data_IF_037366514667
#
_entry.id   IF_037366514667
#
_cell.length_a   1.000
_cell.length_b   1.000
_cell.length_c   1.000
_cell.angle_alpha   90.00
_cell.angle_beta   90.00
_cell.angle_gamma   90.00
#
_symmetry.space_group_name_H-M   'P 1'
#
loop_
_entity.id
_entity.type
_entity.pdbx_description
1 polymer ?
#
# COMPACT_ATOMS: atom_id res chain seq x y z
N UNK A 1 0.09 83.94 -20.29
CA UNK A 1 -0.59 82.90 -21.21
C UNK A 1 0.11 81.58 -20.98
N UNK A 2 -0.02 80.51 -20.31
CA UNK A 2 0.71 79.30 -20.02
C UNK A 2 -0.24 78.52 -19.99
N UNK A 3 -0.30 77.55 -21.46
CA UNK A 3 -1.32 76.53 -21.65
C UNK A 3 -0.37 75.06 -20.61
N UNK A 4 -1.34 74.23 -20.11
CA UNK A 4 -0.63 72.84 -19.19
C UNK A 4 -1.04 71.93 -20.05
N UNK A 5 0.42 71.30 -19.96
CA UNK A 5 0.34 69.86 -20.26
C UNK A 5 0.14 68.92 -20.08
N UNK A 6 -1.12 67.83 -20.65
CA UNK A 6 -1.16 66.85 -20.20
C UNK A 6 -0.24 65.44 -20.18
N UNK A 7 0.03 65.02 -19.15
CA UNK A 7 0.66 63.97 -19.36
C UNK A 7 -0.79 62.58 -19.53
N UNK A 8 -0.52 61.76 -20.84
CA UNK A 8 -0.67 61.09 -20.93
C UNK A 8 -0.26 59.39 -20.26
N UNK A 9 -0.97 58.63 -19.12
CA UNK A 9 -0.61 57.96 -18.48
C UNK A 9 -0.95 56.52 -19.47
N UNK A 10 0.48 56.17 -19.85
CA UNK A 10 0.68 54.68 -19.69
C UNK A 10 0.29 53.41 -19.44
N UNK A 11 -1.19 52.34 -19.91
CA UNK A 11 -1.55 51.30 -19.08
C UNK A 11 -0.78 50.56 -18.74
N UNK A 12 0.13 50.34 -17.51
CA UNK A 12 1.20 49.05 -17.15
C UNK A 12 0.38 47.72 -17.92
N UNK A 13 1.08 47.21 -18.30
CA UNK A 13 0.65 46.01 -18.82
C UNK A 13 1.01 44.99 -17.70
N UNK A 14 0.39 44.05 -17.09
CA UNK A 14 0.58 43.17 -15.96
C UNK A 14 0.86 41.94 -16.87
N UNK A 15 1.77 41.53 -16.90
CA UNK A 15 2.78 40.22 -17.18
C UNK A 15 2.10 39.24 -16.53
N UNK A 16 1.35 38.43 -17.26
CA UNK A 16 1.00 37.22 -16.61
C UNK A 16 2.60 36.48 -16.40
N UNK A 17 3.03 36.09 -15.95
CA UNK A 17 3.89 35.47 -15.44
C UNK A 17 3.26 33.93 -15.83
N UNK A 18 3.30 33.19 -16.86
CA UNK A 18 3.47 31.90 -17.26
C UNK A 18 4.44 30.95 -16.65
N UNK A 19 3.80 30.39 -15.37
CA UNK A 19 4.58 29.27 -14.99
C UNK A 19 5.09 27.97 -15.97
N UNK A 20 6.41 28.32 -16.75
CA UNK A 20 6.49 27.35 -17.75
C UNK A 20 6.62 26.06 -16.71
N UNK A 21 6.02 24.77 -17.86
CA UNK A 21 5.83 23.77 -16.94
C UNK A 21 7.12 22.80 -16.49
N UNK A 22 7.25 22.15 -14.93
CA UNK A 22 8.59 21.81 -14.90
C UNK A 22 8.58 20.80 -15.86
N UNK A 23 10.07 20.80 -16.05
CA UNK A 23 10.62 19.80 -16.94
C UNK A 23 10.22 18.19 -17.01
N UNK A 24 10.42 18.21 -15.21
CA UNK A 24 10.45 16.67 -14.72
C UNK A 24 8.85 16.62 -14.10
N UNK A 25 8.55 15.63 -15.17
CA UNK A 25 7.04 15.11 -14.85
C UNK A 25 6.43 14.18 -15.53
N UNK A 26 5.01 13.53 -15.61
CA UNK A 26 4.89 12.72 -16.38
C UNK A 26 4.18 12.98 -17.76
N UNK A 27 4.19 14.42 -18.15
CA UNK A 27 4.02 15.09 -19.05
C UNK A 27 2.91 14.48 -20.47
N UNK A 28 1.97 14.55 -19.55
CA UNK A 28 0.70 13.97 -19.88
C UNK A 28 0.54 12.41 -20.35
N UNK A 29 1.47 11.62 -19.75
CA UNK A 29 1.05 9.83 -19.82
C UNK A 29 0.36 9.75 -18.75
N UNK A 30 -0.47 8.67 -19.38
CA UNK A 30 -1.53 8.57 -18.76
C UNK A 30 -1.09 7.22 -17.54
N UNK A 31 -1.90 7.50 -16.40
CA UNK A 31 -0.87 6.89 -15.10
C UNK A 31 -2.40 6.16 -14.42
N UNK A 32 -2.44 4.58 -14.76
CA UNK A 32 -3.50 3.97 -14.10
C UNK A 32 -2.90 3.79 -12.26
N UNK A 33 -3.78 3.75 -11.55
CA UNK A 33 -3.54 3.00 -10.08
C UNK A 33 -4.68 2.59 -10.02
N UNK A 34 -4.60 1.68 -8.97
CA UNK A 34 -5.17 0.75 -8.37
C UNK A 34 -5.78 0.89 -6.81
N UNK A 35 -5.89 2.17 -6.61
CA UNK A 35 -5.71 2.59 -4.89
C UNK A 35 -7.37 2.95 -4.62
N UNK A 36 -7.45 2.66 -3.60
CA UNK A 36 -8.67 2.81 -2.70
C UNK A 36 -8.84 3.75 -1.56
N UNK A 37 -7.97 3.69 -0.74
CA UNK A 37 -8.41 4.37 0.20
C UNK A 37 -8.49 6.06 0.38
N UNK A 38 -7.25 6.14 -0.88
CA UNK A 38 -6.56 7.56 -1.05
C UNK A 38 -6.83 7.79 -2.71
N UNK A 39 -7.87 7.16 -3.16
CA UNK A 39 -8.02 7.18 -4.73
C UNK A 39 -8.14 8.98 -5.23
N UNK A 40 -9.17 9.70 -4.34
CA UNK A 40 -9.03 11.52 -4.66
C UNK A 40 -7.43 11.88 -4.34
N UNK A 41 -6.90 11.76 -3.47
CA UNK A 41 -5.22 12.23 -3.24
C UNK A 41 -4.35 11.40 -4.30
N UNK A 42 -4.49 9.92 -4.95
CA UNK A 42 -3.94 9.29 -6.23
C UNK A 42 -4.06 10.39 -7.31
N UNK A 43 -5.45 10.55 -7.50
CA UNK A 43 -5.49 11.37 -8.33
C UNK A 43 -4.95 12.81 -8.28
N UNK A 44 -5.41 13.24 -7.76
CA UNK A 44 -4.85 15.04 -7.48
C UNK A 44 -2.95 14.86 -7.20
N UNK A 45 -2.25 13.97 -7.10
CA UNK A 45 -0.94 13.46 -6.62
C UNK A 45 -0.38 13.70 -8.67
N UNK A 46 -1.11 12.65 -9.05
CA UNK A 46 -0.94 12.41 -10.48
C UNK A 46 -0.78 13.39 -11.62
N UNK A 47 -1.95 14.10 -11.36
CA UNK A 47 -2.82 15.37 -11.88
C UNK A 47 -1.33 16.48 -11.82
N UNK A 48 -0.91 16.47 -9.69
CA UNK A 48 -0.24 17.60 -9.72
C UNK A 48 1.48 17.59 -10.06
N UNK A 49 1.55 16.60 -11.21
CA UNK A 49 2.93 15.72 -12.39
C UNK A 49 2.67 15.52 -13.32
N UNK A 50 1.76 16.54 -13.63
CA UNK A 50 1.32 16.43 -15.24
C UNK A 50 0.89 15.07 -15.79
N UNK A 51 0.18 13.94 -14.90
CA UNK A 51 -0.20 13.00 -15.26
C UNK A 51 -1.89 13.71 -15.56
N UNK A 52 -2.17 11.69 -16.70
CA UNK A 52 -3.80 12.09 -16.93
C UNK A 52 -4.09 10.78 -15.87
N UNK A 53 -4.88 10.98 -15.13
CA UNK A 53 -4.94 9.64 -14.11
C UNK A 53 -6.01 8.59 -14.88
N UNK A 54 -6.10 8.00 -14.61
CA UNK A 54 -7.01 6.28 -14.31
C UNK A 54 -7.06 5.91 -12.86
N UNK A 55 -7.75 6.15 -12.12
CA UNK A 55 -7.80 5.91 -10.75
C UNK A 55 -8.73 4.39 -10.76
N UNK A 56 -8.70 3.43 -10.39
CA UNK A 56 -9.85 2.32 -9.81
C UNK A 56 -9.90 2.18 -8.76
N UNK A 57 -10.46 1.95 -7.50
CA UNK A 57 -10.38 1.04 -6.55
C UNK A 57 -10.70 -0.30 -6.69
N UNK A 58 -9.36 -1.54 -6.46
CA UNK A 58 -9.40 -2.48 -6.41
C UNK A 58 -9.57 -3.18 -4.54
N UNK A 59 -9.61 -2.73 -4.05
CA UNK A 59 -9.96 -3.30 -2.54
C UNK A 59 -11.03 -2.58 -2.02
N UNK A 60 -12.01 -3.20 -1.55
CA UNK A 60 -12.79 -2.43 -0.27
C UNK A 60 -12.13 -3.28 1.20
N UNK A 61 -12.43 -2.02 2.13
CA UNK A 61 -12.13 -2.78 3.54
C UNK A 61 -13.92 -3.45 4.23
N UNK A 62 -13.87 -4.52 4.50
CA UNK A 62 -15.24 -5.00 4.71
C UNK A 62 -14.62 -5.51 6.44
N UNK A 63 -15.74 -4.85 7.53
CA UNK A 63 -15.64 -5.24 8.89
C UNK A 63 -16.18 -6.87 8.61
N UNK A 64 -15.27 -7.37 9.79
CA UNK A 64 -15.81 -9.30 9.29
C UNK A 64 -17.45 -8.80 10.82
N UNK A 65 -18.81 -9.88 9.76
CA UNK A 65 -19.99 -9.49 10.62
C UNK A 65 -19.64 -10.15 11.70
N UNK A 66 -19.26 -11.07 12.54
CA UNK A 66 -19.20 -12.15 13.19
C UNK A 66 -17.65 -12.52 13.35
N UNK A 67 -17.35 -11.48 14.53
CA UNK A 67 -15.69 -11.46 14.58
C UNK A 67 -15.86 -12.32 15.69
N UNK A 68 -15.65 -13.59 15.74
CA UNK A 68 -15.72 -14.73 16.72
C UNK A 68 -14.44 -14.89 16.97
N UNK A 69 -13.37 -14.32 16.35
CA UNK A 69 -11.82 -15.02 16.89
C UNK A 69 -11.73 -13.83 17.22
N UNK A 70 -11.78 -12.31 17.35
CA UNK A 70 -11.52 -11.70 17.77
C UNK A 70 -12.06 -11.52 19.08
N UNK A 71 -12.71 -11.85 19.26
CA UNK A 71 -14.07 -12.26 20.94
C UNK A 71 -13.02 -13.27 21.42
N UNK A 72 -12.99 -14.23 21.16
CA UNK A 72 -11.98 -15.61 21.60
C UNK A 72 -10.83 -15.06 21.82
N UNK A 73 -9.72 -14.06 21.43
CA UNK A 73 -8.80 -13.67 21.91
C UNK A 73 -8.43 -12.30 22.55
N UNK A 74 -10.30 -11.79 22.60
CA UNK A 74 -10.28 -10.65 23.98
C UNK A 74 -10.76 -11.52 25.37
N UNK A 75 -11.46 -12.95 25.19
CA UNK A 75 -11.85 -13.82 26.34
C UNK A 75 -10.29 -14.47 26.66
N UNK A 76 -9.11 -14.91 25.97
CA UNK A 76 -8.20 -15.28 26.24
C UNK A 76 -7.16 -14.08 26.92
N UNK A 77 -7.01 -13.10 26.31
CA UNK A 77 -6.17 -12.23 26.51
C UNK A 77 -6.81 -11.42 28.37
N UNK A 78 -8.28 -11.41 28.46
CA UNK A 78 -8.78 -11.27 29.92
C UNK A 78 -8.39 -12.31 30.76
N UNK A 79 -8.27 -13.60 30.66
CA UNK A 79 -7.88 -14.59 31.38
C UNK A 79 -6.50 -14.94 31.13
N UNK A 80 -5.54 -14.17 30.86
CA UNK A 80 -4.10 -14.11 31.08
C UNK A 80 -3.91 -15.30 29.52
N UNK A 81 -4.10 -15.64 28.81
CA UNK A 81 -3.79 -16.46 28.49
C UNK A 81 -2.70 -16.39 26.80
N UNK A 82 -2.60 -15.19 26.78
CA UNK A 82 -1.89 -14.71 25.96
C UNK A 82 -0.49 -13.82 26.32
N UNK A 83 0.30 -14.38 26.01
CA UNK A 83 1.82 -13.94 26.03
C UNK A 83 1.95 -12.73 25.32
N UNK A 84 2.20 -12.93 24.47
CA UNK A 84 2.48 -11.98 23.34
C UNK A 84 1.24 -10.86 22.70
N UNK A 85 0.89 -10.04 22.05
CA UNK A 85 0.53 -9.65 20.60
C UNK A 85 1.25 -8.55 19.33
N UNK A 86 1.18 -8.87 18.46
CA UNK A 86 1.56 -8.46 16.94
C UNK A 86 0.74 -7.45 16.34
N UNK A 87 1.12 -6.41 16.47
CA UNK A 87 0.11 -5.30 15.20
C UNK A 87 0.83 -5.22 13.95
N UNK A 88 -0.04 -5.86 13.22
CA UNK A 88 0.84 -5.51 11.62
C UNK A 88 0.23 -4.01 11.26
N UNK A 89 -1.32 -3.08 11.73
CA UNK A 89 -1.52 -2.00 11.56
C UNK A 89 -2.10 -1.02 12.47
N UNK A 90 -2.24 0.16 12.52
CA UNK A 90 -2.56 0.47 13.76
C UNK A 90 -4.01 0.93 13.16
N UNK A 91 -4.83 0.87 11.75
CA UNK A 91 -6.29 1.20 11.91
C UNK A 91 -6.76 -0.40 12.51
N UNK A 92 -6.07 -1.57 12.21
CA UNK A 92 -6.22 -3.00 12.21
C UNK A 92 -6.52 -2.84 14.05
N UNK A 93 -5.50 -2.35 14.59
CA UNK A 93 -5.67 -2.29 16.46
C UNK A 93 -6.76 -1.61 16.66
N UNK A 94 -6.97 -0.25 16.22
CA UNK A 94 -8.42 0.18 16.56
C UNK A 94 -9.64 -0.66 16.18
N UNK A 95 -10.09 -0.83 15.16
CA UNK A 95 -10.79 -2.00 14.67
C UNK A 95 -10.76 -3.49 16.10
N UNK A 96 -10.16 -3.99 15.80
CA UNK A 96 -9.93 -5.12 17.31
C UNK A 96 -10.58 -4.13 18.49
N UNK A 97 -10.01 -3.03 19.02
CA UNK A 97 -10.51 -2.52 19.81
C UNK A 97 -12.30 -2.89 19.75
N UNK A 98 -12.67 -1.70 19.12
CA UNK A 98 -14.11 -1.38 18.72
C UNK A 98 -14.94 -3.15 18.65
N UNK A 99 -14.22 -4.05 18.49
CA UNK A 99 -14.89 -5.02 18.18
C UNK A 99 -15.25 -5.46 19.85
N UNK A 100 -13.75 -5.37 20.17
CA UNK A 100 -13.92 -6.27 21.99
C UNK A 100 -14.97 -5.35 23.07
N UNK A 101 -14.97 -4.17 22.36
CA UNK A 101 -15.99 -3.07 22.97
C UNK A 101 -16.88 -3.91 22.91
N UNK A 102 -17.70 -4.58 21.93
CA UNK A 102 -18.74 -5.15 21.97
C UNK A 102 -19.47 -5.94 23.29
N UNK A 103 -17.97 -6.89 23.70
CA UNK A 103 -18.36 -7.23 24.63
C UNK A 103 -17.76 -7.55 26.30
N UNK A 104 -16.67 -6.39 26.21
CA UNK A 104 -15.73 -6.45 27.23
C UNK A 104 -15.49 -4.51 27.62
N UNK A 105 -15.37 -4.21 28.77
CA UNK A 105 -14.85 -3.26 28.76
C UNK A 105 -13.72 -2.35 28.50
N UNK A 106 -13.68 -0.95 28.08
CA UNK A 106 -12.11 -0.44 27.74
C UNK A 106 -11.41 -0.76 28.38
N UNK A 107 -11.21 -0.41 29.81
CA UNK A 107 -10.49 -0.29 30.84
C UNK A 107 -10.15 -1.79 30.85
N UNK A 108 -10.73 -2.45 31.06
CA UNK A 108 -10.31 -3.96 31.98
C UNK A 108 -9.59 -4.64 29.84
N UNK A 109 -9.89 -4.20 28.82
CA UNK A 109 -9.19 -4.67 27.46
C UNK A 109 -7.06 -3.60 27.90
N UNK A 110 -7.38 -2.68 27.84
CA UNK A 110 -6.62 -1.84 28.08
C UNK A 110 -5.46 -2.14 29.24
N UNK A 111 -6.20 -2.49 30.63
CA UNK A 111 -5.44 -3.19 31.52
C UNK A 111 -4.59 -4.56 31.30
N UNK A 112 -5.33 -5.66 30.86
CA UNK A 112 -5.18 -6.39 30.13
C UNK A 112 -3.81 -6.38 29.00
N UNK A 113 -3.48 -5.82 28.33
CA UNK A 113 -3.07 -5.30 27.05
C UNK A 113 -1.52 -4.87 28.01
N UNK A 114 -1.37 -4.27 29.04
CA UNK A 114 -0.36 -3.60 29.58
C UNK A 114 0.50 -5.27 30.32
N UNK A 115 -0.04 -6.33 30.19
CA UNK A 115 0.78 -7.28 30.86
C UNK A 115 1.07 -8.16 30.07
N UNK A 116 0.77 -8.03 28.58
CA UNK A 116 1.59 -9.13 27.56
C UNK A 116 2.50 -7.82 26.76
N UNK A 117 3.96 -8.92 26.06
CA UNK A 117 4.60 -8.43 25.00
C UNK A 117 3.77 -7.81 24.01
N UNK A 118 3.23 -5.87 23.56
CA UNK A 118 3.34 -5.40 22.36
C UNK A 118 4.63 -5.14 21.68
N UNK A 119 4.19 -5.77 20.16
CA UNK A 119 5.08 -6.34 19.46
C UNK A 119 4.52 -4.84 18.22
N UNK A 120 4.89 -3.85 17.75
CA UNK A 120 4.16 -3.16 16.67
C UNK A 120 5.59 -3.63 15.47
N UNK A 121 4.69 -3.57 14.17
CA UNK A 121 4.99 -3.82 12.54
C UNK A 121 6.01 -2.16 12.62
N UNK A 122 6.08 -1.68 13.15
CA UNK A 122 6.58 0.27 13.02
C UNK A 122 5.61 1.06 13.50
N UNK A 123 6.12 2.22 12.64
CA UNK A 123 5.64 3.67 13.43
C UNK A 123 3.77 3.18 13.75
N UNK A 124 3.35 3.44 12.74
CA UNK A 124 1.61 3.74 12.61
C UNK A 124 1.13 2.79 13.71
N UNK A 125 1.26 1.38 13.55
CA UNK A 125 0.24 0.83 14.66
C UNK A 125 1.20 1.08 16.09
N UNK A 126 2.42 1.52 16.70
CA UNK A 126 3.35 1.90 17.85
C UNK A 126 2.78 3.32 18.02
N UNK A 127 2.12 4.34 17.44
CA UNK A 127 1.45 5.70 17.55
C UNK A 127 -0.09 5.45 18.07
N UNK A 128 -0.60 4.27 17.52
CA UNK A 128 -1.74 4.14 17.86
C UNK A 128 -1.68 3.50 19.05
N UNK A 129 -0.94 2.64 19.37
CA UNK A 129 -0.69 2.35 20.80
C UNK A 129 -0.80 3.11 22.00
N UNK A 130 0.02 4.24 21.54
CA UNK A 130 0.60 5.37 22.15
C UNK A 130 -0.78 6.29 22.69
N UNK A 131 -1.57 6.56 21.33
CA UNK A 131 -2.67 6.90 21.62
C UNK A 131 -3.84 6.18 23.02
N UNK A 132 -3.70 5.12 23.39
CA UNK A 132 -4.10 4.75 24.27
C UNK A 132 -3.61 4.09 25.64
N UNK A 133 -2.72 5.09 26.03
CA UNK A 133 -1.40 4.83 26.75
C UNK A 133 -1.05 3.64 27.20
N UNK A 134 -0.25 2.78 25.92
CA UNK A 134 0.34 1.39 25.45
C UNK A 134 1.45 2.04 25.28
N UNK A 135 2.82 1.23 25.33
CA UNK A 135 3.98 1.48 25.01
C UNK A 135 4.40 -0.46 24.72
N UNK A 136 4.40 -0.28 22.75
CA UNK A 136 4.83 -1.44 22.84
C UNK A 136 6.56 -2.00 23.09
N UNK A 137 6.92 -2.85 23.34
CA UNK A 137 8.29 -3.32 23.79
C UNK A 137 9.52 -3.63 22.47
N UNK A 138 8.58 -4.16 21.82
CA UNK A 138 9.30 -4.46 20.18
C UNK A 138 8.70 -3.60 19.31
N UNK A 139 9.28 -3.02 18.69
CA UNK A 139 9.02 -2.13 17.20
C UNK A 139 10.23 -2.80 16.15
N UNK A 140 9.76 -3.12 14.80
CA UNK A 140 10.13 -3.53 13.82
C UNK A 140 10.28 -2.44 13.16
N UNK A 141 12.05 -2.49 13.00
CA UNK A 141 12.21 -0.85 11.98
C UNK A 141 11.98 -1.21 10.37
N UNK A 142 12.19 0.00 9.67
CA UNK A 142 11.78 -0.06 8.41
C UNK A 142 12.49 -0.96 7.43
N UNK A 143 12.14 -1.84 6.59
CA UNK A 143 11.42 -1.49 5.84
C UNK A 143 9.80 -2.03 5.81
N UNK A 144 9.86 -2.93 7.27
CA UNK A 144 8.60 -3.10 8.26
C UNK A 144 8.00 -4.32 7.74
N UNK A 145 8.79 -5.15 6.55
CA UNK A 145 8.86 -6.41 6.14
C UNK A 145 8.17 -7.64 6.88
N UNK A 146 7.80 -8.80 6.77
CA UNK A 146 7.72 -9.90 7.45
C UNK A 146 8.92 -11.02 7.76
N UNK A 147 9.42 -10.43 6.88
CA UNK A 147 11.48 -11.27 7.47
C UNK A 147 11.71 -9.90 7.81
N UNK A 148 11.25 -8.42 8.45
CA UNK A 148 11.97 -7.87 9.46
C UNK A 148 11.41 -8.28 10.72
N UNK A 149 10.21 -8.18 10.24
CA UNK A 149 9.43 -9.16 11.68
C UNK A 149 9.95 -9.94 12.06
N UNK A 150 10.24 -10.99 11.53
CA UNK A 150 11.13 -12.46 11.97
C UNK A 150 12.38 -11.96 12.63
N UNK A 151 13.25 -11.08 11.73
CA UNK A 151 14.51 -11.13 12.13
C UNK A 151 14.53 -10.14 13.64
N UNK A 152 13.56 -8.96 13.92
CA UNK A 152 13.14 -8.63 14.77
C UNK A 152 13.35 -9.32 16.24
N UNK A 153 12.14 -10.43 15.87
CA UNK A 153 12.05 -11.01 17.18
C UNK A 153 13.20 -11.84 17.28
N UNK A 154 13.81 -12.66 16.33
CA UNK A 154 15.38 -13.60 16.74
C UNK A 154 16.20 -12.74 17.53
N UNK A 155 16.18 -11.32 17.72
CA UNK A 155 17.19 -10.75 18.01
C UNK A 155 17.08 -10.04 19.75
N UNK A 156 15.57 -10.00 19.75
CA UNK A 156 14.81 -9.73 21.03
C UNK A 156 14.66 -11.04 22.11
N UNK A 157 14.54 -11.90 21.04
CA UNK A 157 13.86 -13.31 21.74
C UNK A 157 15.22 -14.30 20.82
N UNK A 158 16.21 -14.32 20.99
CA UNK A 158 17.38 -15.49 20.85
C UNK A 158 16.87 -16.97 21.14
N UNK A 159 16.42 -17.48 22.27
CA UNK A 159 15.78 -18.65 22.64
C UNK A 159 14.73 -19.05 21.79
N UNK A 160 13.98 -18.41 20.88
CA UNK A 160 13.04 -18.09 20.05
C UNK A 160 11.44 -18.43 20.96
N UNK A 161 10.05 -18.55 20.08
CA UNK A 161 9.21 -18.61 21.07
C UNK A 161 8.68 -19.60 21.06
N UNK A 162 9.42 -20.32 21.74
CA UNK A 162 9.15 -22.18 22.03
C UNK A 162 7.77 -21.66 23.02
N UNK A 163 6.80 -22.17 23.25
CA UNK A 163 5.27 -22.66 24.01
C UNK A 163 5.03 -21.05 24.13
N UNK A 164 5.22 -20.22 23.62
CA UNK A 164 4.99 -18.48 23.49
C UNK A 164 3.63 -18.58 22.80
N UNK A 165 2.54 -18.25 23.52
CA UNK A 165 1.44 -17.06 23.15
C UNK A 165 1.16 -16.68 22.37
N UNK A 166 1.03 -16.33 20.96
CA UNK A 166 1.61 -14.99 20.11
C UNK A 166 0.04 -14.68 19.40
N UNK A 167 -0.50 -13.67 19.58
CA UNK A 167 -1.38 -13.39 19.01
C UNK A 167 -1.03 -12.52 17.96
N UNK A 168 -1.63 -12.93 16.40
CA UNK A 168 -0.93 -12.16 15.37
C UNK A 168 -2.45 -11.45 15.43
N UNK A 169 -2.76 -9.91 15.05
CA UNK A 169 -3.74 -9.23 14.74
C UNK A 169 -3.63 -8.60 13.22
N UNK A 170 -4.13 -9.71 12.38
CA UNK A 170 -4.00 -9.71 11.08
C UNK A 170 -4.59 -8.34 10.00
N UNK A 171 -4.67 -8.06 9.03
CA UNK A 171 -4.94 -7.44 8.04
C UNK A 171 -5.09 -7.87 6.50
N UNK A 172 -6.60 -7.46 6.51
CA UNK A 172 -7.01 -7.79 5.01
C UNK A 172 -6.85 -8.83 4.41
N UNK A 173 -5.52 -9.21 4.00
CA UNK A 173 -5.34 -10.75 3.68
C UNK A 173 -4.46 -11.56 4.57
N UNK A 174 -4.15 -12.66 4.88
CA UNK A 174 -3.35 -13.74 5.50
C UNK A 174 -2.15 -13.46 5.12
N UNK A 175 -1.23 -13.42 5.88
CA UNK A 175 0.61 -13.59 5.69
C UNK A 175 0.63 -15.02 6.29
N UNK A 176 0.52 -16.06 5.33
CA UNK A 176 1.34 -17.61 5.57
C UNK A 176 2.38 -17.48 5.88
N UNK A 177 3.72 -17.05 4.89
CA UNK A 177 4.71 -16.68 4.93
C UNK A 177 5.22 -16.23 6.42
N UNK A 178 4.88 -15.16 7.12
CA UNK A 178 4.82 -14.55 8.27
C UNK A 178 4.30 -15.75 9.89
N UNK A 179 3.20 -16.41 9.26
CA UNK A 179 2.60 -17.52 10.61
C UNK A 179 3.60 -18.79 10.17
N UNK A 180 4.36 -18.96 9.08
CA UNK A 180 4.80 -20.43 9.04
C UNK A 180 6.16 -19.92 9.58
N UNK A 181 6.85 -18.58 9.45
CA UNK A 181 8.08 -18.32 9.86
C UNK A 181 7.83 -18.37 11.29
N UNK A 182 6.41 -17.68 12.11
CA UNK A 182 6.45 -17.52 13.46
C UNK A 182 6.09 -18.66 14.34
N UNK A 183 5.53 -20.11 13.36
CA UNK A 183 5.35 -21.23 13.72
C UNK A 183 6.65 -22.32 13.51
N UNK A 184 7.93 -22.03 13.05
CA UNK A 184 8.65 -22.65 12.29
C UNK A 184 9.74 -22.09 13.66
N UNK A 185 9.39 -20.90 14.69
CA UNK A 185 10.24 -20.67 16.27
C UNK A 185 9.53 -21.09 17.24
N UNK A 186 8.39 -21.88 16.98
CA UNK A 186 8.10 -22.71 18.24
C UNK A 186 6.62 -22.00 18.90
N UNK A 187 6.29 -20.82 18.41
CA UNK A 187 4.96 -19.94 18.67
C UNK A 187 3.80 -20.65 18.69
N UNK A 188 2.87 -20.65 19.52
CA UNK A 188 1.74 -21.10 19.73
C UNK A 188 0.68 -19.90 19.43
N UNK A 189 0.75 -19.60 17.79
CA UNK A 189 -0.16 -18.85 17.05
C UNK A 189 -2.00 -18.41 17.61
N UNK A 190 -2.06 -17.83 17.78
CA UNK A 190 -3.54 -17.28 17.50
C UNK A 190 -3.95 -16.04 16.08
N UNK A 191 -4.37 -16.29 15.47
CA UNK A 191 -4.73 -15.18 14.45
C UNK A 191 -5.71 -14.45 14.53
N UNK A 192 -5.75 -13.60 14.45
CA UNK A 192 -6.79 -12.02 15.54
C UNK A 192 -6.80 -11.30 13.80
N UNK A 193 -8.00 -11.90 12.64
CA UNK A 193 -8.57 -11.14 11.74
C UNK A 193 -9.44 -10.07 12.42
N UNK A 194 -9.52 -9.03 11.58
CA UNK A 194 -10.39 -8.10 12.38
C UNK A 194 -11.10 -7.40 10.96
N UNK A 195 -10.72 -7.24 9.69
CA UNK A 195 -11.05 -6.86 8.66
C UNK A 195 -10.88 -8.05 7.76
N UNK A 196 -11.15 -7.73 6.29
CA UNK A 196 -10.79 -8.59 5.20
C UNK A 196 -10.84 -7.54 3.93
N UNK A 197 -9.59 -7.57 3.12
CA UNK A 197 -9.62 -7.18 1.59
C UNK A 197 -10.76 -7.40 1.16
N UNK A 198 -11.60 -7.04 0.25
CA UNK A 198 -12.52 -7.85 -0.87
C UNK A 198 -12.45 -6.52 -2.15
N UNK A 199 -13.17 -7.48 -2.88
CA UNK A 199 -13.43 -6.55 -4.35
C UNK A 199 -14.31 -5.44 -3.87
N UNK A 200 -14.48 -4.39 -4.33
CA UNK A 200 -15.28 -3.61 -4.70
C UNK A 200 -16.51 -4.13 -4.92
N UNK A 201 -17.76 -3.24 -4.24
CA UNK A 201 -19.16 -3.79 -4.45
C UNK A 201 -19.47 -3.94 -6.87
N UNK A 202 -18.69 -2.33 -6.49
CA UNK A 202 -18.70 -1.96 -8.32
C UNK A 202 -17.21 -2.05 -9.07
N UNK A 203 -17.20 -3.03 -9.70
CA UNK A 203 -16.35 -3.47 -10.62
C UNK A 203 -16.00 -3.00 -11.70
N UNK A 204 -16.82 -2.48 -12.09
CA UNK A 204 -16.76 -1.56 -13.71
C UNK A 204 -15.95 -0.73 -13.55
N UNK A 205 -15.15 -0.14 -13.13
CA UNK A 205 -14.08 0.91 -13.11
C UNK A 205 -12.84 0.24 -12.97
N UNK A 206 -12.55 -0.84 -12.16
CA UNK A 206 -11.81 -1.14 -11.84
C UNK A 206 -11.35 -2.26 -13.08
N UNK A 207 -12.51 -2.84 -13.62
CA UNK A 207 -12.70 -4.00 -15.24
C UNK A 207 -12.22 -2.37 -16.38
N UNK A 208 -12.05 -1.69 -16.46
CA UNK A 208 -12.43 -0.44 -17.17
C UNK A 208 -10.79 -0.22 -17.41
N UNK A 209 -10.48 -0.26 -16.35
CA UNK A 209 -8.82 0.05 -16.26
C UNK A 209 -7.62 -1.08 -16.68
N UNK A 210 -8.45 -2.32 -15.77
CA UNK A 210 -7.79 -3.40 -16.51
C UNK A 210 -7.89 -3.73 -17.73
N UNK A 211 -8.73 -3.18 -18.44
CA UNK A 211 -8.69 -3.32 -20.08
C UNK A 211 -8.22 -2.47 -20.89
N UNK A 212 -7.87 -1.29 -20.20
CA UNK A 212 -7.04 -0.13 -20.71
C UNK A 212 -5.79 -0.21 -20.35
N UNK A 213 -5.40 -1.13 -19.78
CA UNK A 213 -4.10 -1.57 -19.68
C UNK A 213 -3.49 -2.23 -20.62
N UNK A 214 -4.37 -3.65 -20.82
CA UNK A 214 -4.30 -4.37 -21.42
C UNK A 214 -4.56 -4.07 -22.61
N UNK A 215 -5.24 -3.79 -23.37
CA UNK A 215 -5.48 -2.54 -24.31
C UNK A 215 -4.18 -1.50 -25.37
N UNK A 216 -3.45 -1.56 -24.26
CA UNK A 216 -2.02 -0.63 -24.08
C UNK A 216 -2.24 0.64 -24.06
N UNK A 217 -3.61 1.30 -23.61
CA UNK A 217 -3.70 2.63 -23.35
C UNK A 217 -3.28 3.19 -22.32
N UNK A 218 -2.27 2.69 -21.47
CA UNK A 218 -1.85 2.90 -20.14
C UNK A 218 -0.12 3.48 -20.27
N UNK A 219 0.13 4.11 -19.84
CA UNK A 219 1.46 4.35 -19.98
C UNK A 219 3.03 3.94 -19.02
N UNK A 220 1.91 3.97 -17.47
CA UNK A 220 2.31 4.10 -16.14
C UNK A 220 1.28 3.41 -15.42
N UNK A 221 1.60 2.20 -14.46
CA UNK A 221 1.12 1.78 -13.19
C UNK A 221 1.91 1.97 -11.99
N UNK A 222 0.79 2.47 -11.29
CA UNK A 222 1.69 2.83 -9.59
C UNK A 222 0.98 1.77 -8.83
N UNK A 223 1.47 0.75 -7.76
CA UNK A 223 1.26 -0.21 -7.36
C UNK A 223 1.17 0.25 -5.80
N UNK A 224 0.53 0.51 -4.53
CA UNK A 224 0.67 0.36 -3.53
C UNK A 224 0.42 -0.27 -2.34
N UNK A 225 -0.21 -2.00 -2.86
CA UNK A 225 -0.17 -2.63 -2.05
C UNK A 225 -0.82 -3.96 -3.14
N UNK A 226 0.40 -5.44 -2.64
CA UNK A 226 0.22 -6.17 -3.09
C UNK A 226 -1.06 -6.68 -3.61
N UNK A 227 -1.90 -6.44 -2.48
CA UNK A 227 -3.50 -7.06 -2.49
C UNK A 227 -4.19 -6.57 -3.96
N UNK A 228 -3.47 -4.95 -4.07
CA UNK A 228 -4.51 -4.57 -5.62
C UNK A 228 -4.18 -5.76 -6.42
N UNK A 229 -3.22 -6.12 -6.83
CA UNK A 229 -2.49 -7.15 -8.04
C UNK A 229 -3.05 -8.76 -7.39
N UNK A 230 -3.25 -9.52 -6.51
CA UNK A 230 -3.98 -10.02 -6.76
C UNK A 230 -5.46 -10.36 -7.05
N UNK A 231 -6.64 -8.77 -6.80
CA UNK A 231 -7.75 -8.74 -6.74
C UNK A 231 -7.95 -7.93 -8.27
N UNK A 232 -6.51 -7.18 -9.03
CA UNK A 232 -6.55 -7.40 -10.63
C UNK A 232 -6.40 -8.95 -11.14
N UNK A 233 -5.88 -9.54 -10.45
CA UNK A 233 -5.68 -10.98 -11.55
C UNK A 233 -7.11 -12.01 -11.27
N UNK A 234 -7.44 -11.86 -10.04
CA UNK A 234 -9.20 -12.53 -9.77
C UNK A 234 -9.78 -11.68 -10.34
N UNK A 235 -10.04 -10.65 -10.79
CA UNK A 235 -10.78 -9.86 -12.14
C UNK A 235 -10.80 -10.68 -13.55
N UNK A 236 -9.40 -10.57 -13.90
CA UNK A 236 -8.94 -11.19 -14.99
C UNK A 236 -9.13 -12.29 -15.49
N UNK A 237 -9.72 -13.26 -13.90
CA UNK A 237 -10.12 -14.78 -14.34
C UNK A 237 -8.88 -15.51 -14.80
N UNK A 238 -9.45 -15.85 -16.22
CA UNK A 238 -8.70 -16.68 -16.92
C UNK A 238 -7.32 -16.60 -17.49
N UNK A 239 -6.45 -17.39 -17.54
CA UNK A 239 -5.07 -17.13 -17.91
C UNK A 239 -4.82 -16.39 -18.71
N UNK A 240 -5.77 -16.85 -20.09
CA UNK A 240 -5.39 -15.70 -21.50
C UNK A 240 -5.12 -14.46 -21.14
N UNK A 241 -6.54 -13.93 -20.42
CA UNK A 241 -6.29 -12.40 -19.90
C UNK A 241 -5.23 -12.14 -18.67
N UNK A 242 -4.35 -12.87 -18.11
CA UNK A 242 -3.85 -12.72 -17.11
C UNK A 242 -2.15 -12.81 -17.78
N UNK A 243 -1.84 -13.19 -19.27
CA UNK A 243 -0.57 -13.34 -19.69
C UNK A 243 -1.09 -12.47 -20.75
N UNK A 244 -2.21 -11.72 -21.17
CA UNK A 244 -1.93 -10.59 -22.10
C UNK A 244 -1.91 -9.49 -21.51
N UNK A 245 -2.69 -9.17 -19.85
CA UNK A 245 -2.30 -8.40 -19.31
C UNK A 245 -1.02 -8.40 -19.08
N UNK A 246 -0.26 -9.29 -18.43
CA UNK A 246 1.36 -9.50 -18.17
C UNK A 246 2.09 -8.71 -18.95
N UNK A 247 1.73 -9.17 -20.57
CA UNK A 247 2.22 -8.79 -22.23
C UNK A 247 2.18 -6.98 -21.78
N UNK A 248 1.17 -6.52 -21.83
CA UNK A 248 1.10 -5.04 -21.45
C UNK A 248 1.50 -4.78 -20.42
N UNK A 249 1.69 -5.10 -19.57
CA UNK A 249 2.73 -4.46 -18.52
C UNK A 249 4.08 -4.67 -18.71
N UNK A 250 4.69 -4.97 -19.61
CA UNK A 250 6.44 -5.23 -19.96
C UNK A 250 6.26 -4.38 -21.35
N UNK A 251 5.46 -3.32 -21.90
CA UNK A 251 5.44 -2.16 -22.64
C UNK A 251 5.43 -1.02 -21.59
N UNK A 252 4.92 -0.75 -20.75
CA UNK A 252 4.48 0.19 -19.68
C UNK A 252 5.34 0.25 -18.40
N UNK A 253 5.50 1.49 -17.75
CA UNK A 253 5.76 1.42 -16.50
C UNK A 253 5.52 0.88 -15.29
N UNK A 254 6.26 0.10 -14.59
CA UNK A 254 5.01 -0.34 -13.48
C UNK A 254 6.20 -0.16 -12.14
N UNK A 255 5.96 1.08 -11.59
CA UNK A 255 6.07 0.98 -10.05
C UNK A 255 5.40 0.89 -8.69
N UNK A 256 6.29 0.50 -8.07
CA UNK A 256 5.97 -0.31 -6.81
C UNK A 256 6.01 0.46 -5.42
N UNK A 257 5.37 0.79 -4.85
CA UNK A 257 5.76 1.61 -3.56
C UNK A 257 6.50 1.17 -2.30
N UNK A 258 7.08 -0.45 -2.67
CA UNK A 258 7.84 -1.09 -1.86
C UNK A 258 7.99 -2.49 -1.94
N UNK A 259 8.43 -2.67 -1.17
CA UNK A 259 9.16 -4.31 -1.26
C UNK A 259 8.10 -5.29 -1.19
N UNK A 260 6.78 -5.46 -0.17
CA UNK A 260 5.94 -6.19 0.02
C UNK A 260 4.78 -6.12 -1.60
N UNK A 261 5.10 -4.74 -2.07
CA UNK A 261 3.81 -4.22 -3.05
C UNK A 261 4.91 -5.35 -4.35
N UNK A 262 6.12 -4.97 -4.32
CA UNK A 262 7.27 -5.65 -5.29
C UNK A 262 7.22 -7.21 -5.49
N UNK A 263 6.76 -7.85 -4.57
CA UNK A 263 6.82 -8.93 -4.21
C UNK A 263 5.46 -10.23 -4.54
N UNK A 264 4.41 -9.14 -4.29
CA UNK A 264 3.05 -9.20 -5.01
C UNK A 264 3.42 -9.31 -6.37
N UNK A 265 3.91 -8.27 -7.21
CA UNK A 265 3.83 -8.40 -9.13
C UNK A 265 4.71 -9.05 -9.37
N UNK A 266 6.05 -9.65 -8.57
CA UNK A 266 6.89 -10.57 -8.97
C UNK A 266 5.96 -11.87 -8.83
N UNK A 267 5.38 -12.60 -7.63
CA UNK A 267 4.64 -13.70 -7.67
C UNK A 267 4.20 -14.05 -8.51
N UNK A 268 3.34 -12.75 -9.82
CA UNK A 268 2.06 -12.89 -10.76
C UNK A 268 3.54 -13.00 -11.89
N UNK A 269 4.97 -12.95 -12.08
CA UNK A 269 5.46 -12.61 -12.91
C UNK A 269 5.69 -11.17 -13.74
N UNK A 270 4.74 -10.52 -12.74
CA UNK A 270 5.01 -8.54 -13.44
C UNK A 270 5.99 -7.91 -13.01
N UNK A 271 6.38 -7.26 -14.20
CA UNK A 271 7.35 -6.11 -14.06
C UNK A 271 8.03 -5.54 -12.78
N UNK A 272 8.65 -5.18 -11.94
CA UNK A 272 8.81 -4.25 -11.10
C UNK A 272 9.82 -3.04 -12.25
N UNK A 273 10.17 -2.09 -12.17
CA UNK A 273 10.68 -0.87 -12.98
C UNK A 273 11.06 -0.17 -12.04
N UNK A 274 10.96 0.01 -10.74
CA UNK A 274 10.55 0.72 -10.16
C UNK A 274 11.00 0.86 -9.06
N UNK A 275 11.26 1.36 -7.96
CA UNK A 275 10.60 1.22 -5.88
C UNK A 275 10.91 2.73 -5.84
N UNK A 276 10.41 3.49 -4.81
CA UNK A 276 10.77 4.78 -4.56
C UNK A 276 11.64 5.06 -3.02
N UNK A 277 12.64 5.63 -3.20
CA UNK A 277 13.43 5.93 -1.80
C UNK A 277 12.94 5.71 -0.40
N UNK A 278 11.20 5.56 -0.79
CA UNK A 278 10.16 5.72 0.88
C UNK A 278 9.35 5.35 0.65
N UNK A 279 8.94 4.26 1.07
CA UNK A 279 7.62 3.98 1.15
C UNK A 279 6.45 4.62 1.23
N UNK A 280 6.02 5.84 0.60
CA UNK A 280 5.53 6.50 0.74
C UNK A 280 4.35 6.97 -0.80
N UNK A 281 3.16 7.05 -0.77
CA UNK A 281 2.46 7.95 -1.98
C UNK A 281 3.01 8.56 -2.69
N UNK A 282 3.38 9.98 -2.00
CA UNK A 282 3.55 11.22 -2.28
C UNK A 282 4.96 11.17 -3.12
N UNK A 283 6.00 10.21 -2.48
CA UNK A 283 7.22 9.99 -2.97
C UNK A 283 6.92 9.25 -4.46
N UNK A 284 6.23 8.22 -4.21
CA UNK A 284 6.14 7.18 -5.21
C UNK A 284 5.56 8.02 -6.08
N UNK A 285 4.71 8.68 -6.55
CA UNK A 285 4.26 9.64 -7.50
C UNK A 285 5.07 10.05 -7.92
N UNK A 286 5.38 11.19 -7.33
CA UNK A 286 6.70 12.31 -7.62
C UNK A 286 8.37 11.43 -8.62
N UNK A 287 8.64 10.41 -7.71
CA UNK A 287 10.06 9.81 -8.53
C UNK A 287 10.00 8.85 -10.00
N UNK A 288 8.05 8.16 -9.98
CA UNK A 288 7.93 8.06 -10.67
C UNK A 288 7.60 8.69 -12.08
N UNK A 289 7.26 10.10 -11.79
CA UNK A 289 6.81 11.45 -12.19
C UNK A 289 8.23 11.52 -13.53
N UNK A 290 9.34 12.04 -12.59
CA UNK A 290 10.68 11.77 -13.07
C UNK A 290 11.53 11.05 -13.74
N UNK A 291 10.93 9.73 -13.37
CA UNK A 291 12.30 8.65 -14.31
C UNK A 291 10.73 7.97 -15.60
N UNK A 292 9.79 8.13 -15.81
CA UNK A 292 9.11 7.42 -16.03
C UNK A 292 9.17 7.70 -17.91
N UNK A 293 9.77 8.60 -18.53
CA UNK A 293 10.07 8.99 -19.68
C UNK A 293 11.35 8.33 -20.22
N UNK A 294 12.05 7.80 -19.12
CA UNK A 294 13.88 7.40 -19.28
C UNK A 294 13.31 5.90 -19.58
N UNK A 295 12.20 5.61 -18.10
CA UNK A 295 12.06 4.11 -18.44
C UNK A 295 11.38 3.27 -19.65
N UNK A 296 10.10 4.24 -20.44
CA UNK A 296 9.60 4.08 -21.71
C UNK A 296 10.16 3.92 -23.05
N UNK A 297 10.95 4.77 -22.58
CA UNK A 297 12.18 4.88 -24.33
C UNK A 297 13.00 4.28 -24.08
N UNK A 298 13.70 3.39 -23.19
CA UNK A 298 14.48 2.10 -23.03
C UNK A 298 13.61 1.04 -23.10
N UNK A 299 12.63 0.48 -22.83
CA UNK A 299 11.29 -0.71 -22.89
C UNK A 299 11.30 -0.75 -24.34
N UNK A 300 10.72 0.69 -25.19
CA UNK A 300 10.64 0.74 -26.62
C UNK A 300 11.89 0.73 -27.58
N UNK A 301 13.04 0.77 -26.99
CA UNK A 301 14.33 0.48 -27.78
C UNK A 301 15.04 -1.14 -27.89
N UNK A 302 14.69 -1.53 -26.24
CA UNK A 302 14.40 -3.27 -26.51
C UNK A 302 14.21 -3.95 -27.40
N UNK A 303 12.80 -3.36 -27.71
CA UNK A 303 11.79 -3.79 -28.29
C UNK A 303 12.26 -3.99 -29.97
N UNK A 304 12.37 -2.96 -30.49
CA UNK A 304 12.87 -2.81 -31.79
C UNK A 304 14.01 -3.14 -31.77
N UNK A 305 15.32 -3.35 -31.33
CA UNK A 305 16.15 -4.21 -31.38
C UNK A 305 15.80 -5.98 -31.50
N UNK A 306 15.45 -6.11 -30.79
CA UNK A 306 14.94 -7.53 -30.43
C UNK A 306 13.70 -7.86 -32.31
N UNK A 307 13.09 -7.07 -32.62
CA UNK A 307 12.12 -7.36 -34.14
C UNK A 307 13.57 -7.27 -35.12
N UNK A 308 14.71 -6.96 -35.20
CA UNK A 308 15.19 -6.21 -36.08
C UNK A 308 16.21 -8.08 -36.03
N UNK A 309 16.51 -8.68 -35.04
CA UNK A 309 17.21 -9.53 -35.11
C UNK A 309 16.78 -11.14 -35.50
N UNK A 310 15.49 -11.04 -35.92
CA UNK A 310 14.60 -12.48 -36.25
C UNK A 310 14.32 -12.24 -38.19
N UNK A 311 14.21 -11.35 -38.76
CA UNK A 311 14.76 -11.04 -39.96
C UNK A 311 16.10 -11.54 -40.69
#
# INVERSE_FOLDING_TARGET
>A
MCRPHLRKSTPTSLSLVATSPSTNGFQGLRVASLESRLASEMTRLITHHGGVPLVAPSMQERPLSENSEALQFGEALIAGSIDMLLLLTGAGFRTLLEVLQLRFALPTILDSLKHITLIARGPKPGKVLKEFGLTPQIVVPEPNTWKDILKTLDQHLPQGLQGIRLAVQEYGIRNDALLSGLAQRGAQLIPVPVYRWTLPDDLEPLKHVLQAISEGHVDVLLVTNAVQIEHAVGVLGEKNHVDHFRHALQQMVVASIGPVASEGLRHFQFPVDMEPTHAKMGILVKETSQAAQAILTGKRQTRQGENCSHD
#
